data_IF_795727788463
#
_entry.id   IF_795727788463
#
_cell.length_a   1.000
_cell.length_b   1.000
_cell.length_c   1.000
_cell.angle_alpha   90.00
_cell.angle_beta   90.00
_cell.angle_gamma   90.00
#
_symmetry.space_group_name_H-M   'P 1'
#
loop_
_entity.id
_entity.type
_entity.pdbx_description
1 polymer ?
#
# COMPACT_ATOMS: atom_id res chain seq x y z
N UNK A 1 9.66 -12.85 1.41
CA UNK A 1 9.68 -12.10 2.78
C UNK A 1 8.27 -11.94 2.73
N UNK A 2 8.09 -10.78 2.00
CA UNK A 2 6.39 -10.04 1.99
C UNK A 2 5.16 -11.21 2.01
N UNK A 3 6.04 -11.96 1.20
CA UNK A 3 4.49 -13.33 0.84
C UNK A 3 3.97 -14.04 1.83
N UNK A 4 5.23 -14.36 2.66
CA UNK A 4 5.29 -15.26 3.61
C UNK A 4 4.90 -14.75 4.88
N UNK A 5 4.57 -12.87 5.07
CA UNK A 5 3.85 -12.73 6.36
C UNK A 5 2.17 -12.46 5.76
N UNK A 6 1.93 -12.13 4.63
CA UNK A 6 0.86 -11.79 4.43
C UNK A 6 0.00 -13.22 4.19
N UNK A 7 0.56 -14.12 4.20
CA UNK A 7 -0.79 -15.62 3.88
C UNK A 7 -0.86 -16.01 5.30
N UNK A 8 -0.54 -15.49 6.03
CA UNK A 8 -1.14 -15.67 7.70
C UNK A 8 -2.14 -14.82 7.72
N UNK A 9 -2.44 -14.05 6.86
CA UNK A 9 -3.85 -12.70 7.16
C UNK A 9 -4.97 -13.52 6.46
N UNK A 10 -5.98 -13.05 7.34
CA UNK A 10 -7.33 -13.16 7.13
C UNK A 10 -7.51 -13.35 5.80
N UNK A 11 -8.67 -14.29 5.14
CA UNK A 11 -9.18 -14.11 3.92
C UNK A 11 -9.88 -12.91 3.80
N UNK A 12 -9.50 -12.00 2.49
CA UNK A 12 -9.69 -10.41 2.66
C UNK A 12 -10.84 -10.41 1.00
N UNK A 13 -11.73 -10.14 0.89
CA UNK A 13 -12.61 -10.03 -0.70
C UNK A 13 -11.49 -8.66 -1.37
N UNK A 14 -10.91 -7.84 -0.93
CA UNK A 14 -9.95 -6.53 -1.17
C UNK A 14 -9.35 -6.21 0.04
N UNK A 15 -7.93 -5.57 -0.60
CA UNK A 15 -7.15 -4.72 0.42
C UNK A 15 -7.45 -3.23 0.51
N UNK A 16 -6.92 -2.46 1.58
CA UNK A 16 -7.24 -1.00 1.64
C UNK A 16 -5.33 -1.07 1.80
N UNK A 17 -4.33 -0.19 1.00
CA UNK A 17 -2.98 0.10 1.10
C UNK A 17 -2.83 1.29 1.96
N UNK A 18 -2.41 1.61 2.82
CA UNK A 18 -1.87 3.45 3.18
C UNK A 18 -1.08 3.14 2.53
N UNK A 19 -0.47 4.43 1.47
CA UNK A 19 0.43 5.00 1.04
C UNK A 19 0.46 6.70 1.02
N UNK A 20 1.31 6.75 1.65
CA UNK A 20 1.68 8.16 2.19
C UNK A 20 2.61 8.44 1.38
N UNK A 21 3.69 7.93 0.37
CA UNK A 21 4.69 8.61 -0.58
C UNK A 21 5.74 8.47 0.41
N UNK A 22 5.97 8.17 1.47
CA UNK A 22 7.21 7.71 2.27
C UNK A 22 8.03 6.56 1.62
N UNK A 23 9.41 6.42 1.95
CA UNK A 23 9.95 5.32 2.17
C UNK A 23 9.31 3.57 2.02
N UNK A 24 8.84 3.80 3.52
CA UNK A 24 8.03 2.30 3.66
C UNK A 24 6.75 1.87 2.85
N UNK A 25 6.16 3.00 2.74
CA UNK A 25 4.58 2.82 1.68
C UNK A 25 4.98 2.52 0.46
N UNK A 26 6.46 2.94 0.15
CA UNK A 26 6.09 2.93 -1.54
C UNK A 26 7.45 1.89 -2.09
N UNK A 27 7.78 1.53 -1.16
CA UNK A 27 9.18 -0.13 -0.63
C UNK A 27 7.75 -1.28 -0.32
N UNK A 28 6.36 -0.79 -0.30
CA UNK A 28 5.67 -1.42 0.36
C UNK A 28 4.74 -2.04 -0.67
N UNK A 29 4.49 -0.82 -1.74
CA UNK A 29 3.71 -0.87 -2.90
C UNK A 29 4.43 -1.53 -3.95
N UNK A 30 6.05 -1.82 -4.20
CA UNK A 30 6.44 -1.84 -4.97
C UNK A 30 6.27 -3.63 -4.67
N UNK A 31 6.97 -4.32 -3.63
CA UNK A 31 6.32 -5.67 -3.18
C UNK A 31 4.89 -6.04 -3.39
N UNK A 32 3.71 -5.26 -2.73
CA UNK A 32 2.11 -5.44 -3.45
C UNK A 32 2.28 -6.29 -4.87
N UNK A 33 2.79 -5.08 -5.88
CA UNK A 33 2.92 -4.98 -7.41
C UNK A 33 3.53 -6.20 -7.91
N UNK A 34 4.38 -6.59 -7.39
CA UNK A 34 5.37 -7.24 -7.85
C UNK A 34 4.62 -9.14 -7.38
N UNK A 35 3.43 -8.96 -6.61
CA UNK A 35 3.01 -9.75 -6.10
C UNK A 35 1.38 -9.88 -6.62
N UNK A 36 1.03 -9.10 -7.15
CA UNK A 36 -0.47 -8.58 -7.67
C UNK A 36 -1.48 -9.35 -8.03
N UNK A 37 -0.82 -10.69 -8.90
CA UNK A 37 -1.92 -12.08 -9.13
C UNK A 37 -2.17 -12.86 -8.00
N UNK A 38 -1.63 -13.11 -7.16
CA UNK A 38 -1.44 -13.72 -5.79
C UNK A 38 -2.16 -12.85 -4.75
N UNK A 39 -2.29 -11.90 -4.89
CA UNK A 39 -3.00 -11.14 -3.57
C UNK A 39 -4.69 -10.59 -4.10
N UNK A 40 -5.34 -10.48 -2.82
CA UNK A 40 -6.87 -9.75 -3.40
C UNK A 40 -6.33 -8.80 -4.22
N UNK A 41 -7.69 -8.59 -4.67
CA UNK A 41 -7.77 -7.12 -5.70
C UNK A 41 -7.32 -5.54 -4.18
N UNK A 42 -6.77 -4.52 -5.13
CA UNK A 42 -6.42 -3.31 -3.77
C UNK A 42 -6.79 -2.54 -4.29
N UNK A 43 -6.69 -1.45 -3.32
CA UNK A 43 -6.61 0.18 -3.50
C UNK A 43 -5.48 0.64 -2.77
N UNK A 44 -4.59 1.29 -3.28
CA UNK A 44 -3.77 2.26 -2.70
C UNK A 44 -5.13 3.85 -2.34
N UNK A 45 -4.65 3.43 -1.12
CA UNK A 45 -5.05 5.21 -0.71
C UNK A 45 -4.63 6.37 -0.17
N UNK A 46 -4.41 7.43 -0.58
CA UNK A 46 -3.29 8.25 -0.08
C UNK A 46 -3.97 9.54 0.97
N UNK A 47 -3.82 9.81 2.00
CA UNK A 47 -4.61 11.24 2.81
C UNK A 47 -3.78 12.09 2.83
N UNK A 48 -4.09 13.45 1.94
CA UNK A 48 -3.87 14.67 1.85
C UNK A 48 -3.90 15.47 3.39
N UNK A 49 -3.12 15.42 4.43
CA UNK A 49 -3.66 16.13 5.66
C UNK A 49 -3.21 17.62 5.56
N UNK A 50 -2.90 18.39 4.56
CA UNK A 50 -2.49 19.59 4.29
C UNK A 50 -1.96 20.02 5.52
N UNK A 51 -0.81 19.67 5.65
CA UNK A 51 -0.29 20.21 7.22
C UNK A 51 1.30 21.03 6.29
N UNK A 52 1.45 20.84 5.09
CA UNK A 52 2.52 21.31 4.75
C UNK A 52 2.05 21.59 3.06
N UNK A 53 2.43 22.95 2.22
CA UNK A 53 1.70 23.30 1.25
C UNK A 53 1.88 22.48 0.02
N UNK A 54 3.22 21.56 0.14
CA UNK A 54 3.71 20.69 -0.90
C UNK A 54 2.52 19.29 -0.17
N UNK A 55 2.32 19.39 0.35
CA UNK A 55 1.50 18.23 0.38
C UNK A 55 0.12 17.19 -0.43
N UNK A 56 -0.05 18.22 -1.25
CA UNK A 56 -0.87 17.59 -2.61
C UNK A 56 -0.21 16.34 -3.10
N UNK A 57 1.20 17.08 -3.64
CA UNK A 57 2.61 16.23 -4.46
C UNK A 57 2.68 15.06 -3.66
N UNK A 58 2.43 14.64 -2.53
CA UNK A 58 3.04 13.89 -1.74
C UNK A 58 2.26 12.36 -2.05
N UNK A 59 2.64 11.66 -2.86
CA UNK A 59 2.05 10.58 -3.92
C UNK A 59 2.68 9.80 -5.02
#
# INVERSE_FOLDING_TARGET
AFRQVVQHWPDASRWHIGFSGGLDSTVLMDLVLQDRSALPPFHAIHVDHRLHPNSADWG
#
